data_IF_359900149296
#
_entry.id   IF_359900149296
#
_cell.length_a   1.000
_cell.length_b   1.000
_cell.length_c   1.000
_cell.angle_alpha   90.00
_cell.angle_beta   90.00
_cell.angle_gamma   90.00
#
_symmetry.space_group_name_H-M   'P 1'
#
loop_
_entity.id
_entity.type
_entity.pdbx_description
1 polymer ?
#
# COMPACT_ATOMS: atom_id res chain seq x y z
N UNK A 1 5.58 20.95 31.72
CA UNK A 1 4.11 21.08 31.33
C UNK A 1 4.06 19.92 30.30
N UNK A 2 3.68 19.24 30.60
CA UNK A 2 2.43 18.00 29.81
C UNK A 2 1.60 18.63 29.54
N UNK A 3 1.92 18.89 28.10
CA UNK A 3 0.55 19.45 27.26
C UNK A 3 -0.75 18.10 27.12
N UNK A 4 -1.95 18.38 27.79
CA UNK A 4 -2.74 16.88 27.57
C UNK A 4 -3.60 17.30 25.71
N UNK A 5 -3.04 16.61 25.27
CA UNK A 5 -3.38 15.89 23.45
C UNK A 5 -5.02 16.17 23.46
N UNK A 6 -5.82 16.88 23.07
CA UNK A 6 -7.05 16.60 23.03
C UNK A 6 -7.62 15.45 22.46
N UNK A 7 -9.04 15.13 23.12
CA UNK A 7 -8.79 13.61 22.99
C UNK A 7 -9.78 13.46 21.46
N UNK A 8 -9.61 12.61 20.16
CA UNK A 8 -10.01 12.81 19.04
C UNK A 8 -11.32 12.28 19.51
N UNK A 9 -12.52 13.11 18.57
CA UNK A 9 -13.88 12.95 18.72
C UNK A 9 -14.32 11.37 17.59
N UNK A 10 -15.01 11.11 18.72
CA UNK A 10 -15.20 9.48 17.72
C UNK A 10 -16.53 9.56 16.77
N UNK A 11 -16.22 9.15 15.75
CA UNK A 11 -17.15 9.34 14.44
C UNK A 11 -17.84 8.04 14.50
N UNK A 12 -19.03 7.60 13.58
CA UNK A 12 -19.64 6.44 13.28
C UNK A 12 -19.07 5.35 11.91
N UNK A 13 -18.85 4.54 12.40
CA UNK A 13 -17.68 4.02 11.16
C UNK A 13 -18.91 3.46 9.62
N UNK A 14 -18.29 4.56 8.93
CA UNK A 14 -19.09 3.72 7.90
C UNK A 14 -18.39 2.23 6.66
N UNK A 15 -19.43 1.29 7.18
CA UNK A 15 -18.76 0.04 6.34
C UNK A 15 -20.19 -0.48 6.01
N UNK A 16 -20.15 -1.04 4.84
CA UNK A 16 -20.70 -1.69 3.81
C UNK A 16 -20.67 -3.16 3.41
N UNK A 17 -21.14 -4.21 4.84
CA UNK A 17 -20.88 -5.49 4.33
C UNK A 17 -21.83 -6.20 3.56
N UNK A 18 -21.15 -7.01 2.93
CA UNK A 18 -22.12 -8.30 1.52
C UNK A 18 -23.06 -8.44 2.42
N UNK A 19 -23.76 -8.60 1.56
CA UNK A 19 -25.49 -8.44 1.49
C UNK A 19 -25.86 -10.64 2.20
N UNK A 20 -24.88 -11.02 1.87
CA UNK A 20 -25.28 -12.68 2.32
C UNK A 20 -23.86 -13.39 2.51
N UNK A 21 -23.57 -14.54 2.41
CA UNK A 21 -22.50 -15.73 2.46
C UNK A 21 -21.94 -16.14 1.18
N UNK A 22 -22.86 -16.11 0.25
CA UNK A 22 -22.62 -16.20 -1.13
C UNK A 22 -21.74 -15.24 -1.21
N UNK A 23 -22.17 -13.66 -1.73
CA UNK A 23 -21.17 -12.74 -1.84
C UNK A 23 -19.87 -12.81 -1.21
N UNK A 24 -19.95 -13.20 -0.02
CA UNK A 24 -18.97 -13.00 0.80
C UNK A 24 -17.63 -14.11 0.12
N UNK A 25 -17.98 -15.06 -0.04
CA UNK A 25 -17.60 -16.30 -0.67
C UNK A 25 -16.86 -16.45 -1.97
N UNK A 26 -17.80 -15.53 -2.96
CA UNK A 26 -17.29 -14.88 -4.58
C UNK A 26 -16.15 -13.78 -3.54
N UNK A 27 -16.77 -12.17 -3.21
CA UNK A 27 -15.48 -11.93 -2.95
C UNK A 27 -14.25 -12.26 -2.55
N UNK A 28 -14.19 -13.51 -1.72
CA UNK A 28 -12.87 -13.72 -1.22
C UNK A 28 -12.21 -14.36 -2.16
N UNK A 29 -12.71 -15.47 -3.02
CA UNK A 29 -12.41 -16.48 -3.57
C UNK A 29 -11.59 -15.24 -4.83
N UNK A 30 -12.62 -14.23 -5.55
CA UNK A 30 -11.81 -13.17 -6.45
C UNK A 30 -10.66 -12.65 -5.97
N UNK A 31 -10.70 -12.37 -4.82
CA UNK A 31 -9.30 -11.80 -4.00
C UNK A 31 -8.02 -12.81 -3.87
N UNK A 32 -8.68 -14.29 -3.48
CA UNK A 32 -7.44 -15.18 -3.50
C UNK A 32 -6.69 -15.20 -4.80
N UNK A 33 -7.32 -15.20 -5.54
CA UNK A 33 -7.69 -16.35 -7.24
C UNK A 33 -6.32 -14.79 -7.27
N UNK A 34 -6.78 -13.77 -7.77
CA UNK A 34 -5.89 -12.34 -7.94
C UNK A 34 -4.87 -12.57 -7.19
N UNK A 35 -4.54 -12.49 -5.36
CA UNK A 35 -3.36 -12.51 -5.05
C UNK A 35 -2.55 -14.05 -5.27
N UNK A 36 -3.01 -14.99 -5.51
CA UNK A 36 -2.22 -16.26 -5.94
C UNK A 36 -1.99 -16.23 -7.28
N UNK A 37 -2.11 -15.24 -7.98
CA UNK A 37 -1.61 -15.28 -9.16
C UNK A 37 0.15 -14.37 -9.17
N UNK A 38 -0.21 -13.96 -7.83
CA UNK A 38 1.19 -12.99 -7.64
C UNK A 38 2.28 -13.55 -7.92
N UNK A 39 3.64 -13.29 -7.88
CA UNK A 39 4.53 -13.72 -8.60
C UNK A 39 5.96 -12.90 -8.12
N UNK A 40 7.11 -13.23 -7.38
CA UNK A 40 8.18 -12.40 -7.38
C UNK A 40 9.00 -12.40 -9.01
N UNK A 41 8.77 -11.39 -9.03
CA UNK A 41 9.55 -11.19 -10.77
C UNK A 41 11.16 -10.98 -10.61
N UNK A 42 12.07 -11.18 -11.10
CA UNK A 42 13.48 -10.01 -10.86
C UNK A 42 13.86 -10.07 -12.37
N UNK A 43 13.11 -10.12 -13.49
CA UNK A 43 13.56 -9.34 -14.63
C UNK A 43 12.19 -8.62 -15.31
N UNK A 44 12.56 -7.27 -15.28
CA UNK A 44 11.80 -6.15 -15.79
C UNK A 44 11.77 -5.49 -16.84
N UNK A 45 10.60 -5.29 -17.56
CA UNK A 45 10.91 -4.28 -19.08
C UNK A 45 11.35 -2.42 -18.51
N UNK A 46 11.92 -2.12 -19.59
CA UNK A 46 12.33 -0.69 -19.62
C UNK A 46 10.86 0.22 -19.70
N UNK A 47 9.69 -0.05 -19.91
CA UNK A 47 8.59 0.45 -20.18
C UNK A 47 8.06 1.12 -19.03
N UNK A 48 7.88 2.33 -19.16
CA UNK A 48 7.56 3.37 -18.22
C UNK A 48 6.26 2.95 -17.58
N UNK A 49 6.04 3.13 -16.15
CA UNK A 49 4.84 3.35 -15.73
C UNK A 49 4.21 4.71 -15.48
N UNK A 50 3.16 4.98 -15.67
CA UNK A 50 2.62 6.22 -15.15
C UNK A 50 2.77 6.94 -13.72
N UNK A 51 3.12 7.88 -13.35
CA UNK A 51 3.26 8.41 -11.93
C UNK A 51 2.21 7.76 -11.10
N UNK A 52 1.10 8.41 -11.20
CA UNK A 52 -0.24 8.27 -10.64
C UNK A 52 -0.37 7.19 -10.89
N UNK A 53 -0.02 5.70 -11.03
CA UNK A 53 -0.32 4.29 -11.22
C UNK A 53 0.08 4.25 -9.47
N UNK A 54 1.59 4.71 -9.60
CA UNK A 54 2.31 4.08 -8.00
C UNK A 54 2.22 5.02 -7.01
N UNK A 55 1.73 6.26 -7.22
CA UNK A 55 0.84 7.23 -6.48
C UNK A 55 0.27 6.19 -5.74
N UNK A 56 -0.79 5.67 -6.04
CA UNK A 56 -2.15 5.03 -5.76
C UNK A 56 -1.29 3.85 -5.38
N UNK A 57 -0.55 2.89 -5.76
CA UNK A 57 -0.03 1.69 -4.68
C UNK A 57 0.41 2.17 -3.43
N UNK A 58 1.30 3.77 -3.49
CA UNK A 58 1.35 4.47 -2.60
C UNK A 58 0.58 4.62 -1.24
N UNK A 59 -0.50 4.89 -1.89
CA UNK A 59 -1.46 5.36 -1.05
C UNK A 59 -2.55 4.38 -0.35
N UNK A 60 -2.26 2.84 -1.46
CA UNK A 60 -2.99 1.94 -0.35
C UNK A 60 -2.14 1.44 0.56
N UNK A 61 -0.76 1.91 0.55
CA UNK A 61 -0.03 1.26 1.47
C UNK A 61 0.01 1.64 2.72
N UNK A 62 -0.21 3.16 2.71
CA UNK A 62 -0.75 3.83 3.82
C UNK A 62 -1.81 3.70 4.43
N UNK A 63 -2.94 2.49 3.86
CA UNK A 63 -4.01 2.17 4.57
C UNK A 63 -3.42 1.33 5.92
N UNK A 64 -2.12 0.83 6.46
CA UNK A 64 -2.23 0.11 6.74
C UNK A 64 -2.41 0.71 8.48
N UNK A 65 -2.73 -0.41 9.08
CA UNK A 65 -2.39 -0.01 10.66
C UNK A 65 -1.13 0.76 11.27
N UNK A 66 -1.22 1.37 12.06
CA UNK A 66 0.25 1.63 13.10
C UNK A 66 -0.26 1.77 14.28
N UNK A 67 0.82 1.58 14.83
CA UNK A 67 0.68 1.90 16.40
C UNK A 67 1.16 3.13 17.06
N UNK A 68 -0.28 3.41 17.74
CA UNK A 68 -0.44 4.54 18.49
C UNK A 68 -1.06 5.76 17.01
N UNK A 69 -1.28 5.14 15.74
CA UNK A 69 -2.08 6.32 14.33
C UNK A 69 -0.04 6.81 14.23
N UNK A 70 0.68 6.00 14.33
CA UNK A 70 2.43 7.43 13.79
C UNK A 70 2.79 6.91 12.68
N UNK A 71 2.21 6.31 11.78
CA UNK A 71 2.38 6.00 10.48
C UNK A 71 4.06 6.16 9.80
N UNK A 72 4.43 5.15 10.56
CA UNK A 72 6.11 5.15 10.57
C UNK A 72 6.89 4.79 9.26
N UNK A 73 6.01 5.37 8.23
CA UNK A 73 6.91 4.55 6.94
C UNK A 73 7.01 6.20 6.42
N UNK A 74 8.26 6.17 4.93
CA UNK A 74 8.28 6.66 4.18
C UNK A 74 8.82 6.00 2.92
N UNK A 75 7.75 6.27 1.85
CA UNK A 75 8.20 5.62 0.86
C UNK A 75 8.86 6.97 -0.30
N UNK A 76 9.73 6.34 -1.07
CA UNK A 76 10.65 7.14 -1.74
C UNK A 76 10.90 7.05 -3.23
N UNK A 77 10.44 7.65 -3.96
CA UNK A 77 9.86 7.01 -5.77
C UNK A 77 11.49 7.87 -6.10
N UNK A 78 12.14 6.17 -6.63
CA UNK A 78 13.39 7.06 -7.56
C UNK A 78 13.02 6.73 -9.09
N UNK A 79 13.15 7.95 -10.06
CA UNK A 79 13.08 7.27 -11.27
C UNK A 79 14.37 7.59 -12.50
N UNK A 80 15.20 8.68 -11.86
CA UNK A 80 16.40 8.84 -12.03
C UNK A 80 17.33 7.82 -12.40
N UNK A 81 17.88 7.75 -13.32
CA UNK A 81 18.36 6.35 -13.88
C UNK A 81 20.26 6.50 -13.30
N UNK A 82 20.61 7.52 -13.01
CA UNK A 82 21.82 7.59 -12.57
C UNK A 82 21.74 7.19 -10.75
N UNK A 83 20.50 7.80 -10.51
CA UNK A 83 20.39 7.27 -9.00
C UNK A 83 20.29 5.81 -8.90
N UNK A 84 19.42 5.09 -9.75
CA UNK A 84 19.07 3.78 -9.54
C UNK A 84 20.10 2.75 -9.90
N UNK A 85 21.62 3.25 -10.67
CA UNK A 85 22.17 3.08 -10.88
C UNK A 85 23.74 3.45 -9.88
N UNK A 86 23.70 4.04 -9.65
CA UNK A 86 24.36 4.49 -7.95
C UNK A 86 23.84 3.48 -6.93
N UNK A 87 22.69 3.03 -6.75
CA UNK A 87 22.27 2.63 -5.82
C UNK A 87 22.34 0.39 -6.22
N UNK A 88 22.44 0.57 -7.05
CA UNK A 88 22.97 -1.07 -7.53
C UNK A 88 23.91 -1.07 -7.25
N UNK A 89 25.07 -0.71 -7.89
CA UNK A 89 26.31 -0.52 -7.88
C UNK A 89 26.70 -1.02 -6.03
N UNK A 90 26.05 -0.33 -5.29
CA UNK A 90 26.19 -0.31 -3.77
C UNK A 90 25.55 -1.71 -3.19
N UNK A 91 24.32 -2.10 -3.88
CA UNK A 91 23.69 -3.64 -3.10
C UNK A 91 24.47 -4.79 -3.85
N UNK A 92 25.33 -4.69 -4.98
CA UNK A 92 25.81 -5.89 -5.29
C UNK A 92 27.38 -6.05 -4.56
#
# INVERSE_FOLDING_TARGET
MKTELPKPDLVPLKFSPAENEDEQRERADQFYKELNSRRTVRDYSDKDVPLGIIEKAILTAGTAPSGAHMQPWRFVVVRDQEVKRKIRTAAE
#
